data_IF_567911202327
#
_entry.id   IF_567911202327
#
_cell.length_a   1.000
_cell.length_b   1.000
_cell.length_c   1.000
_cell.angle_alpha   90.00
_cell.angle_beta   90.00
_cell.angle_gamma   90.00
#
_symmetry.space_group_name_H-M   'P 1'
#
loop_
_entity.id
_entity.type
_entity.pdbx_description
1 polymer ?
#
# COMPACT_ATOMS: atom_id res chain seq x y z
N UNK A 1 -15.36 -7.89 6.46
CA UNK A 1 -14.61 -6.97 7.06
C UNK A 1 -14.36 -5.85 6.17
N UNK A 2 -14.19 -4.99 6.60
CA UNK A 2 -13.56 -3.61 6.11
C UNK A 2 -11.98 -4.00 5.84
N UNK A 3 -11.39 -3.85 4.31
CA UNK A 3 -9.73 -3.76 3.64
C UNK A 3 -9.78 -2.41 3.38
N UNK A 4 -8.66 -1.87 3.95
CA UNK A 4 -8.18 -0.45 3.14
C UNK A 4 -6.62 -0.46 2.52
N UNK A 5 -6.89 -1.04 0.99
CA UNK A 5 -5.74 -0.86 0.24
C UNK A 5 -4.77 0.07 0.43
N UNK A 6 -3.54 0.20 0.62
CA UNK A 6 -2.60 1.41 0.70
C UNK A 6 -1.28 0.80 -0.51
N UNK A 7 -1.80 2.10 -1.74
CA UNK A 7 -0.63 2.00 -2.43
C UNK A 7 0.39 3.21 -2.52
N UNK A 8 1.18 3.58 -1.71
CA UNK A 8 1.88 4.72 -1.81
C UNK A 8 2.73 4.77 -3.40
N UNK A 9 2.98 5.73 -4.35
CA UNK A 9 3.62 5.67 -5.45
C UNK A 9 3.48 6.97 -5.86
N UNK A 10 4.37 7.49 -6.48
CA UNK A 10 4.60 8.42 -7.27
C UNK A 10 4.05 9.11 -8.62
N UNK A 11 3.28 9.83 -8.98
CA UNK A 11 3.26 10.44 -10.54
C UNK A 11 4.35 9.66 -11.51
N UNK A 12 4.35 9.03 -12.22
CA UNK A 12 4.97 8.32 -13.48
C UNK A 12 5.99 7.54 -13.39
N UNK A 13 6.04 6.77 -11.69
CA UNK A 13 6.87 5.59 -11.20
C UNK A 13 5.98 4.34 -12.10
N UNK A 14 4.66 3.93 -11.46
CA UNK A 14 4.03 2.72 -11.45
C UNK A 14 2.52 2.98 -11.81
N UNK A 15 2.95 2.04 -12.64
CA UNK A 15 0.63 2.46 -12.77
C UNK A 15 0.00 1.69 -11.79
N UNK A 16 -1.33 1.41 -11.41
CA UNK A 16 -2.05 0.23 -10.14
C UNK A 16 -1.67 -0.65 -10.55
N UNK A 17 -1.11 -1.23 -9.53
CA UNK A 17 -0.59 -3.53 -9.98
C UNK A 17 -1.81 -3.89 -10.22
N UNK A 18 -2.05 -4.69 -10.89
CA UNK A 18 -2.91 -5.81 -11.43
C UNK A 18 -3.44 -6.31 -10.15
N UNK A 19 -2.88 -6.56 -9.04
CA UNK A 19 -2.56 -7.27 -8.45
C UNK A 19 -3.83 -6.48 -7.05
N UNK A 20 -3.46 -5.41 -6.57
CA UNK A 20 -5.20 -4.71 -5.99
C UNK A 20 -6.31 -4.79 -6.89
N UNK A 21 -6.25 -4.74 -8.26
CA UNK A 21 -7.37 -5.08 -8.65
C UNK A 21 -7.92 -6.68 -8.31
N UNK A 22 -7.14 -7.64 -8.40
CA UNK A 22 -7.74 -9.25 -8.34
C UNK A 22 -7.70 -9.33 -6.63
N UNK A 23 -7.07 -8.97 -6.21
CA UNK A 23 -7.03 -9.03 -4.28
C UNK A 23 -8.55 -8.12 -4.19
N UNK A 24 -8.72 -7.11 -4.57
CA UNK A 24 -10.47 -6.32 -4.25
C UNK A 24 -10.85 -6.91 -4.83
N UNK A 25 -10.98 -7.78 -5.69
CA UNK A 25 -12.09 -8.15 -6.36
C UNK A 25 -12.30 -9.77 -5.89
N UNK A 26 -11.30 -10.31 -5.24
CA UNK A 26 -11.41 -11.68 -4.47
C UNK A 26 -12.35 -11.34 -3.00
N UNK A 27 -11.83 -10.50 -2.51
CA UNK A 27 -12.29 -10.18 -1.25
C UNK A 27 -13.99 -9.48 -1.06
N UNK A 28 -13.86 -8.78 -2.22
CA UNK A 28 -15.45 -8.51 -2.59
C UNK A 28 -16.37 -9.01 -2.87
N UNK A 29 -16.03 -10.16 -3.39
CA UNK A 29 -16.39 -12.00 -3.98
C UNK A 29 -16.91 -12.70 -2.62
N UNK A 30 -15.88 -12.32 -1.66
CA UNK A 30 -16.05 -12.90 -0.18
C UNK A 30 -16.97 -12.52 0.93
N UNK A 31 -17.48 -11.36 0.19
CA UNK A 31 -18.67 -10.68 1.47
C UNK A 31 -17.86 -9.33 2.15
N UNK A 32 -16.77 -8.63 1.82
CA UNK A 32 -15.62 -7.97 2.41
C UNK A 32 -15.75 -6.29 1.62
N UNK A 33 -16.05 -5.72 2.42
CA UNK A 33 -16.24 -4.23 2.00
C UNK A 33 -14.49 -3.85 1.60
N UNK A 34 -13.67 -2.85 0.47
CA UNK A 34 -12.85 -3.06 0.31
C UNK A 34 -12.66 -1.00 -0.29
N UNK A 35 -11.83 -0.67 0.08
CA UNK A 35 -11.45 0.99 -0.23
C UNK A 35 -9.76 0.63 -0.83
N UNK A 36 -9.42 1.92 -1.35
CA UNK A 36 -8.19 1.90 -1.84
C UNK A 36 -7.75 3.56 -1.59
N UNK A 37 -6.63 3.76 -0.51
CA UNK A 37 -5.93 5.03 -0.69
C UNK A 37 -4.66 4.79 -1.45
N UNK A 38 -4.64 5.23 -3.10
CA UNK A 38 -3.65 5.66 -4.05
C UNK A 38 -2.94 7.30 -3.87
N UNK A 39 -1.94 7.18 -3.73
CA UNK A 39 -1.22 8.33 -3.81
C UNK A 39 -0.29 9.03 -5.09
N UNK A 40 -0.97 8.41 -6.23
CA UNK A 40 -0.16 8.58 -7.47
C UNK A 40 -0.12 9.95 -7.86
N UNK A 41 -1.51 10.45 -7.34
CA UNK A 41 -1.95 11.54 -8.10
C UNK A 41 -2.15 12.91 -7.03
N UNK A 42 -1.15 12.74 -6.30
CA UNK A 42 -0.77 14.00 -4.97
C UNK A 42 0.27 14.58 -5.84
N UNK A 43 0.24 16.11 -6.09
CA UNK A 43 1.58 16.68 -6.61
C UNK A 43 2.56 17.06 -5.95
N UNK A 44 2.81 16.81 -4.18
CA UNK A 44 3.55 16.60 -2.95
C UNK A 44 3.14 15.59 -2.36
N UNK A 45 4.07 14.91 -2.67
CA UNK A 45 4.73 13.53 -1.36
C UNK A 45 5.96 13.76 -1.21
N UNK A 46 5.85 13.97 0.27
CA UNK A 46 7.65 14.24 0.85
C UNK A 46 8.15 12.77 0.48
N UNK A 47 9.19 12.59 -0.30
CA UNK A 47 10.26 11.79 -0.50
C UNK A 47 11.43 12.35 0.08
N UNK A 48 12.07 11.52 1.29
CA UNK A 48 13.29 11.64 1.50
C UNK A 48 13.86 11.33 0.33
N UNK A 49 14.09 11.49 -0.55
CA UNK A 49 14.75 11.29 -2.04
C UNK A 49 15.77 13.09 -2.02
N UNK A 50 16.83 12.83 -2.05
CA UNK A 50 18.20 13.37 -2.50
C UNK A 50 17.74 13.51 -3.29
N UNK A 51 16.90 13.28 -4.56
CA UNK A 51 16.43 13.24 -6.01
C UNK A 51 16.38 14.84 -6.06
N UNK A 52 17.26 15.43 -6.33
CA UNK A 52 17.05 17.41 -7.14
C UNK A 52 15.03 16.94 -7.80
N UNK A 53 14.65 17.61 -7.84
CA UNK A 53 13.39 17.95 -8.32
C UNK A 53 13.75 18.27 -10.26
N UNK A 54 15.32 18.36 -10.28
CA UNK A 54 16.08 18.56 -11.70
C UNK A 54 16.12 17.23 -12.43
N UNK A 55 15.96 16.07 -12.05
CA UNK A 55 16.80 15.13 -12.24
C UNK A 55 15.53 14.06 -12.74
N UNK A 56 13.87 14.25 -12.03
CA UNK A 56 13.44 13.11 -11.83
C UNK A 56 12.36 13.10 -13.20
N UNK A 57 11.95 14.21 -14.09
CA UNK A 57 11.29 13.59 -15.43
C UNK A 57 11.93 13.92 -16.39
N UNK A 58 12.57 14.61 -16.81
CA UNK A 58 13.85 15.04 -18.36
C UNK A 58 14.64 13.93 -17.91
N UNK A 59 15.59 13.33 -17.40
CA UNK A 59 16.65 12.77 -17.32
C UNK A 59 16.08 10.91 -17.19
N UNK A 60 14.79 10.52 -16.97
CA UNK A 60 13.96 9.50 -16.71
C UNK A 60 13.78 9.23 -18.20
N UNK A 61 13.24 10.22 -18.79
CA UNK A 61 12.60 9.78 -20.25
C UNK A 61 14.06 9.57 -20.68
N UNK A 62 14.83 10.27 -21.25
CA UNK A 62 16.11 9.73 -21.89
C UNK A 62 16.78 8.39 -21.53
N UNK A 63 17.00 7.88 -20.44
CA UNK A 63 17.42 6.71 -19.92
C UNK A 63 16.83 5.46 -20.31
N UNK A 64 15.53 5.64 -20.43
CA UNK A 64 14.57 4.53 -20.11
C UNK A 64 13.80 4.45 -22.03
N UNK A 65 14.51 5.70 -22.82
CA UNK A 65 13.50 5.70 -24.11
C UNK A 65 12.08 5.68 -23.52
N UNK A 66 11.92 6.46 -22.74
CA UNK A 66 9.94 6.87 -22.37
C UNK A 66 9.69 7.88 -23.50
N UNK A 67 8.58 7.93 -24.13
CA UNK A 67 7.79 9.08 -24.91
C UNK A 67 7.10 9.48 -23.71
N UNK A 68 7.47 10.98 -24.42
CA UNK A 68 6.91 12.77 -23.43
C UNK A 68 5.08 11.98 -23.33
N UNK A 69 5.12 12.01 -21.92
CA UNK A 69 3.78 11.89 -21.74
C UNK A 69 3.35 13.00 -21.22
N UNK A 70 2.33 13.56 -21.76
CA UNK A 70 1.01 14.45 -21.57
C UNK A 70 -0.05 13.90 -20.89
N UNK A 71 -0.39 14.93 -19.55
CA UNK A 71 -1.33 13.89 -18.60
C UNK A 71 -2.49 14.70 -19.37
N UNK A 72 -3.53 13.75 -19.84
CA UNK A 72 -4.89 14.01 -19.60
C UNK A 72 -5.34 15.45 -19.05
N UNK A 73 -5.98 16.25 -19.23
CA UNK A 73 -6.68 17.46 -19.20
C UNK A 73 -7.66 17.10 -18.25
N UNK A 74 -8.45 16.09 -17.79
CA UNK A 74 -9.07 15.70 -17.02
C UNK A 74 -8.79 15.12 -15.65
N UNK A 75 -7.34 14.73 -15.54
CA UNK A 75 -6.43 14.51 -14.54
C UNK A 75 -6.01 15.23 -13.41
N UNK A 76 -6.96 15.96 -12.71
CA UNK A 76 -6.12 16.70 -11.51
C UNK A 76 -5.76 16.29 -10.55
N UNK A 77 -4.06 17.35 -10.04
CA UNK A 77 -3.73 16.51 -8.98
C UNK A 77 -4.60 17.24 -7.84
N UNK A 78 -4.34 16.09 -6.77
CA UNK A 78 -4.84 17.00 -4.89
C UNK A 78 -3.19 17.73 -4.64
N UNK A 79 -3.76 18.34 -4.54
CA UNK A 79 -2.93 19.83 -3.32
C UNK A 79 -2.83 19.62 -2.20
N UNK A 80 -4.04 18.63 -1.66
CA UNK A 80 -3.74 18.21 -0.49
C UNK A 80 -2.95 17.57 0.47
N UNK A 81 -2.63 17.81 1.63
CA UNK A 81 -1.68 16.82 2.39
C UNK A 81 -2.13 15.44 2.91
N UNK A 82 -0.87 14.54 2.02
CA UNK A 82 -1.37 13.12 1.62
C UNK A 82 -1.58 12.58 2.86
N UNK A 83 -1.09 12.96 4.49
CA UNK A 83 -1.04 12.50 5.14
C UNK A 83 -2.32 12.86 5.81
N UNK A 84 -2.71 13.88 6.18
CA UNK A 84 -4.36 14.13 6.21
C UNK A 84 -5.21 13.37 5.85
N UNK A 85 -5.18 13.77 4.36
CA UNK A 85 -6.15 12.98 3.72
C UNK A 85 -6.04 11.25 3.80
N UNK A 86 -5.27 10.49 3.97
CA UNK A 86 -4.84 9.46 4.81
C UNK A 86 -5.70 9.24 6.09
N UNK A 87 -5.32 10.10 7.16
CA UNK A 87 -5.72 10.06 8.31
C UNK A 87 -7.56 10.07 8.23
N UNK A 88 -7.92 10.93 7.12
CA UNK A 88 -9.06 11.36 7.40
C UNK A 88 -10.19 9.97 6.83
N UNK A 89 -9.09 9.54 5.39
CA UNK A 89 -9.77 7.95 4.79
C UNK A 89 -10.24 7.06 5.96
N UNK A 90 -8.67 6.71 6.50
CA UNK A 90 -8.64 5.66 7.30
C UNK A 90 -10.20 5.78 8.27
N UNK A 91 -10.59 7.22 9.27
CA UNK A 91 -11.70 7.84 9.87
C UNK A 91 -12.85 7.31 9.10
N UNK A 92 -13.10 7.98 8.20
CA UNK A 92 -14.44 7.65 7.40
C UNK A 92 -14.48 6.33 6.89
N UNK A 93 -13.62 5.48 6.37
CA UNK A 93 -13.42 4.07 5.89
C UNK A 93 -13.33 3.25 7.49
N UNK A 94 -13.00 3.63 8.35
CA UNK A 94 -13.12 2.69 9.76
C UNK A 94 -12.30 1.31 9.05
N UNK A 95 -11.33 0.79 8.73
CA UNK A 95 -10.82 -0.26 8.30
C UNK A 95 -10.57 -0.92 9.12
N UNK A 96 -10.93 -2.45 8.81
CA UNK A 96 -10.44 -3.38 10.50
C UNK A 96 -9.12 -4.19 9.63
N UNK A 97 -8.44 -3.73 8.77
CA UNK A 97 -7.18 -4.33 8.25
C UNK A 97 -6.45 -3.37 7.10
N UNK A 98 -5.68 -2.73 7.51
CA UNK A 98 -4.82 -2.02 6.37
C UNK A 98 -3.57 -2.81 5.30
N UNK A 99 -4.06 -3.13 3.99
CA UNK A 99 -3.22 -3.51 3.09
C UNK A 99 -2.22 -2.97 2.50
N UNK A 100 -0.84 -2.84 2.77
CA UNK A 100 0.43 -1.98 1.95
C UNK A 100 0.62 -3.09 0.81
N UNK A 101 0.50 -2.40 -0.35
CA UNK A 101 1.03 -2.98 -1.31
C UNK A 101 2.02 -2.05 -2.02
N UNK A 102 3.15 -2.53 -1.81
CA UNK A 102 4.78 -2.00 -2.38
C UNK A 102 5.77 -2.28 -2.43
N UNK A 103 6.31 -1.55 -3.44
CA UNK A 103 7.81 -1.67 -3.61
C UNK A 103 8.65 -1.19 -3.02
N UNK A 104 9.81 -1.45 -3.02
CA UNK A 104 11.50 -0.97 -2.59
C UNK A 104 11.45 0.38 -2.34
N UNK A 105 11.23 1.09 -3.29
CA UNK A 105 11.32 3.06 -3.47
C UNK A 105 10.04 3.53 -2.67
N UNK A 106 9.24 3.00 -2.68
CA UNK A 106 7.83 3.45 -1.85
C UNK A 106 7.79 3.05 -0.78
N UNK A 107 8.06 1.89 -0.20
CA UNK A 107 8.01 1.66 1.12
C UNK A 107 8.09 2.66 2.63
N UNK A 108 9.14 3.44 2.32
CA UNK A 108 9.44 4.36 3.18
C UNK A 108 8.14 5.32 3.25
N UNK A 109 7.20 6.01 2.17
CA UNK A 109 6.47 6.61 1.82
C UNK A 109 4.90 5.56 2.75
N UNK A 110 4.89 4.18 2.38
CA UNK A 110 4.00 3.15 3.17
C UNK A 110 3.90 3.56 4.38
N UNK A 111 5.31 3.39 5.10
CA UNK A 111 5.51 3.26 6.73
C UNK A 111 5.04 4.80 7.00
N UNK A 112 5.42 5.78 6.44
CA UNK A 112 4.90 7.28 7.57
C UNK A 112 3.54 7.57 6.92
N UNK A 113 2.72 7.30 6.10
CA UNK A 113 1.47 6.88 5.91
C UNK A 113 1.13 5.75 7.31
N UNK A 114 1.33 4.80 7.65
CA UNK A 114 1.29 4.09 8.62
C UNK A 114 1.21 4.28 9.86
N UNK A 115 2.10 4.79 10.12
CA UNK A 115 2.87 5.31 11.47
C UNK A 115 1.41 6.94 11.49
N UNK A 116 1.05 7.35 10.85
CA UNK A 116 0.02 8.90 10.60
C UNK A 116 -1.30 7.90 11.97
N UNK A 117 -1.25 6.61 11.23
CA UNK A 117 -2.69 6.10 11.84
C UNK A 117 -2.25 5.13 13.38
N UNK A 118 -0.58 5.52 13.73
CA UNK A 118 -0.82 4.20 14.52
C UNK A 118 -1.31 3.76 15.97
N UNK A 119 -2.14 4.88 16.16
CA UNK A 119 -2.96 5.27 17.63
C UNK A 119 -3.92 4.21 18.01
N UNK A 120 -4.10 4.37 16.46
CA UNK A 120 -5.58 3.26 16.09
C UNK A 120 -5.50 1.94 16.44
N UNK A 121 -4.08 0.96 16.45
CA UNK A 121 -4.17 0.29 16.18
C UNK A 121 -4.49 -1.18 15.31
N UNK A 122 -4.99 -0.79 14.34
CA UNK A 122 -5.57 -1.38 13.31
C UNK A 122 -4.56 -2.71 12.57
N UNK A 123 -4.62 -3.57 12.67
CA UNK A 123 -3.75 -4.43 12.32
C UNK A 123 -3.05 -4.20 10.37
N UNK A 124 -1.86 -4.20 10.74
CA UNK A 124 -1.72 -4.30 8.81
C UNK A 124 -0.60 -5.27 8.24
N UNK A 125 -0.73 -5.71 7.25
CA UNK A 125 -0.28 -6.43 6.42
C UNK A 125 0.24 -5.40 5.22
N UNK A 126 1.81 -6.35 4.90
CA UNK A 126 2.62 -5.54 4.12
C UNK A 126 2.76 -6.60 2.88
N UNK A 127 2.58 -6.54 1.64
CA UNK A 127 2.47 -7.27 0.84
C UNK A 127 3.64 -6.27 -0.49
N UNK A 128 3.00 -7.25 -1.76
CA UNK A 128 4.31 -6.86 -2.86
C UNK A 128 5.57 -7.15 -3.05
N UNK A 129 6.15 -6.91 -4.55
CA UNK A 129 7.95 -7.04 -4.48
C UNK A 129 8.85 -7.39 -3.53
N UNK A 130 8.44 -6.06 -2.65
CA UNK A 130 10.09 -5.79 -1.67
C UNK A 130 9.59 -6.40 -0.43
N UNK A 131 8.34 -6.48 0.37
CA UNK A 131 7.89 -7.60 1.10
C UNK A 131 8.16 -9.09 0.95
N UNK A 132 7.83 -9.17 -0.14
CA UNK A 132 8.23 -10.76 -0.99
C UNK A 132 9.43 -11.05 -0.36
N UNK A 133 10.42 -10.50 -1.03
CA UNK A 133 11.51 -10.19 -1.02
C UNK A 133 12.73 -10.25 0.37
N UNK A 134 12.36 -9.53 1.01
CA UNK A 134 12.68 -8.53 2.65
C UNK A 134 11.82 -8.84 3.53
N UNK A 135 11.07 -9.73 4.11
CA UNK A 135 9.94 -10.10 4.81
C UNK A 135 10.73 -9.78 6.53
N UNK A 136 12.00 -10.32 6.86
CA UNK A 136 12.78 -10.46 8.51
C UNK A 136 12.81 -8.46 8.28
N UNK A 137 13.32 -7.98 7.13
CA UNK A 137 13.20 -6.43 7.10
C UNK A 137 12.17 -5.56 7.05
N UNK A 138 10.69 -5.86 6.70
CA UNK A 138 10.09 -5.30 6.71
C UNK A 138 8.99 -5.62 7.96
N UNK A 139 9.36 -6.79 8.61
CA UNK A 139 8.67 -7.23 9.85
C UNK A 139 8.89 -6.43 10.84
N UNK A 140 10.44 -5.70 10.91
CA UNK A 140 11.20 -4.98 11.71
C UNK A 140 10.40 -3.52 11.91
N UNK A 141 9.79 -2.85 11.18
CA UNK A 141 9.05 -1.45 11.50
C UNK A 141 8.04 -1.72 12.02
N UNK A 142 7.91 -0.40 12.50
CA UNK A 142 6.76 -0.38 14.00
C UNK A 142 5.58 -0.24 12.71
N UNK A 143 4.17 -0.82 12.88
CA UNK A 143 3.26 -0.45 12.30
C UNK A 143 3.25 -1.39 11.60
N UNK A 144 4.21 -2.59 11.26
CA UNK A 144 3.36 -3.82 10.29
C UNK A 144 3.32 -4.80 10.95
N UNK A 145 2.59 -5.43 11.48
CA UNK A 145 2.05 -6.82 12.00
C UNK A 145 2.35 -8.43 11.13
N UNK A 146 2.22 -7.96 9.88
CA UNK A 146 2.07 -8.93 8.83
C UNK A 146 2.94 -8.81 7.82
N UNK A 147 3.60 -9.89 7.54
CA UNK A 147 4.09 -9.65 5.72
C UNK A 147 3.13 -11.04 4.83
N UNK A 148 2.56 -10.67 3.75
CA UNK A 148 2.54 -11.46 3.19
C UNK A 148 3.54 -12.13 1.78
N UNK A 149 4.35 -13.40 2.11
CA UNK A 149 5.53 -13.26 1.21
C UNK A 149 5.07 -14.09 -0.27
N UNK A 150 5.49 -13.51 -1.16
CA UNK A 150 4.78 -13.72 -2.80
C UNK A 150 3.33 -13.54 -2.83
N UNK A 151 2.40 -14.60 -3.57
CA UNK A 151 0.97 -14.31 -3.97
C UNK A 151 -0.22 -14.38 -2.53
N UNK A 152 -0.74 -13.34 -2.70
CA UNK A 152 -2.07 -13.00 -1.90
C UNK A 152 -3.49 -13.05 -1.68
N UNK A 153 -3.68 -14.44 -3.05
CA UNK A 153 -4.68 -13.89 -3.30
C UNK A 153 -5.87 -15.18 -2.32
N UNK A 154 -5.30 -15.96 -2.26
CA UNK A 154 -5.60 -17.19 -0.96
C UNK A 154 -5.44 -16.82 0.64
N UNK A 155 -4.05 -16.47 0.89
CA UNK A 155 -3.96 -16.17 2.18
C UNK A 155 -4.26 -14.91 2.40
N UNK A 156 -4.82 -13.68 2.46
CA UNK A 156 -5.42 -12.82 2.16
C UNK A 156 -7.10 -12.63 2.63
N UNK A 157 -7.75 -13.80 1.77
CA UNK A 157 -9.15 -14.07 1.86
C UNK A 157 -8.86 -14.94 2.90
N UNK A 158 -8.37 -15.98 3.46
CA UNK A 158 -7.94 -16.76 4.59
C UNK A 158 -7.84 -15.69 5.81
N UNK A 159 -7.00 -14.96 5.50
CA UNK A 159 -7.07 -14.05 7.20
C UNK A 159 -8.59 -12.97 6.84
N UNK A 160 -8.90 -12.63 6.48
CA UNK A 160 -10.08 -11.83 6.44
C UNK A 160 -11.22 -12.66 6.88
N UNK A 161 -11.08 -13.69 6.61
CA UNK A 161 -11.97 -14.77 7.12
C UNK A 161 -11.91 -15.59 8.52
N UNK A 162 -10.49 -15.75 8.68
CA UNK A 162 -10.41 -16.15 10.39
C UNK A 162 -10.42 -14.65 11.17
N UNK A 163 -10.40 -13.59 10.95
CA UNK A 163 -10.30 -12.56 11.53
C UNK A 163 -11.53 -11.95 11.76
N UNK A 164 -12.46 -12.25 10.87
CA UNK A 164 -14.03 -12.35 10.90
C UNK A 164 -15.03 -13.32 11.90
N UNK A 165 -14.08 -14.18 11.71
CA UNK A 165 -14.49 -15.19 13.15
C UNK A 165 -13.78 -15.71 14.05
N UNK A 166 -13.01 -14.69 14.49
CA UNK A 166 -12.12 -14.36 15.76
C UNK A 166 -11.48 -15.91 15.57
N UNK A 167 -10.59 -16.35 14.72
CA UNK A 167 -9.71 -17.55 14.52
C UNK A 167 -8.39 -17.20 14.76
N UNK A 168 -7.77 -17.99 14.76
CA UNK A 168 -6.07 -17.70 15.07
C UNK A 168 -5.65 -17.80 13.20
N UNK A 169 -4.79 -17.24 13.24
CA UNK A 169 -4.33 -17.09 11.95
C UNK A 169 -2.81 -17.20 11.24
N UNK A 170 -2.00 -17.83 12.69
CA UNK A 170 -0.80 -17.97 12.34
C UNK A 170 -0.58 -18.91 12.13
N UNK A 171 -1.00 -20.22 11.42
CA UNK A 171 -0.81 -21.27 10.18
C UNK A 171 -0.98 -20.87 8.74
N UNK A 172 -1.57 -19.45 8.66
CA UNK A 172 -1.92 -19.01 7.26
C UNK A 172 -0.45 -19.48 6.00
N UNK A 173 -0.87 -20.10 5.09
CA UNK A 173 0.79 -20.52 4.20
C UNK A 173 0.95 -18.60 3.72
N UNK A 174 2.09 -18.45 3.25
CA UNK A 174 2.64 -17.17 2.67
C UNK A 174 2.55 -15.83 3.87
N UNK A 175 1.91 -15.91 4.99
CA UNK A 175 2.33 -15.30 6.07
C UNK A 175 3.71 -15.14 7.37
N UNK A 176 3.93 -14.06 6.64
CA UNK A 176 4.82 -14.16 8.54
C UNK A 176 4.22 -12.79 9.35
N UNK A 177 4.02 -13.44 10.61
CA UNK A 177 3.30 -12.76 11.64
C UNK A 177 4.64 -12.62 12.37
N UNK A 178 4.53 -11.00 13.27
CA UNK A 178 5.62 -10.20 13.81
C UNK A 178 5.15 -10.90 15.30
N UNK A 179 6.72 -11.57 15.77
CA UNK A 179 6.74 -12.15 17.10
C UNK A 179 6.33 -10.81 18.04
N UNK A 180 5.86 -10.81 19.14
CA UNK A 180 5.42 -10.28 20.35
C UNK A 180 6.53 -9.99 21.29
#
# INVERSE_FOLDING_TARGET
MRVLFVYPNHRGMNMLPPAIGLLSANLKREGHDVDLFDTTYYEKVDIDSQVDEKDSDASKGDRLMARPFTMPKEITLKTTNVYEDFVKKVEDFSPNLIALSTTEDMFHLGIRLINCVKNLKILTIAGGVFPTFRPELVLKYDGIDIVCKGEGEDALIELCNRLDKNKSYNDINNLWIKSK
#
